data_IF_193504309623
#
_entry.id   IF_193504309623
#
_cell.length_a   1.000
_cell.length_b   1.000
_cell.length_c   1.000
_cell.angle_alpha   90.00
_cell.angle_beta   90.00
_cell.angle_gamma   90.00
#
_symmetry.space_group_name_H-M   'P 1'
#
loop_
_entity.id
_entity.type
_entity.pdbx_description
1 polymer ?
#
# COMPACT_ATOMS: atom_id res chain seq x y z
N UNK A 1 -7.72 18.85 1.12
CA UNK A 1 -6.63 19.23 0.25
C UNK A 1 -5.38 17.50 -0.37
N UNK A 2 -5.69 17.90 -1.28
CA UNK A 2 -4.62 16.67 -2.32
C UNK A 2 -3.26 16.57 -1.70
N UNK A 3 -2.75 15.69 -0.96
CA UNK A 3 -1.01 15.96 -0.74
C UNK A 3 -0.49 15.32 -2.22
N UNK A 4 0.83 15.98 -2.60
CA UNK A 4 1.23 15.90 -3.38
C UNK A 4 1.80 14.41 -3.64
N UNK A 5 1.59 14.14 -5.62
CA UNK A 5 2.72 12.91 -5.42
C UNK A 5 3.50 12.19 -5.50
N UNK A 6 4.04 11.71 -4.97
CA UNK A 6 5.78 11.03 -4.69
C UNK A 6 5.95 10.51 -6.08
N UNK A 7 6.66 10.75 -6.51
CA UNK A 7 7.54 10.21 -8.00
C UNK A 7 8.57 10.39 -8.13
N UNK A 8 9.49 9.27 -8.39
CA UNK A 8 10.46 8.64 -8.77
C UNK A 8 11.16 8.20 -10.10
N UNK A 9 11.54 7.80 -10.66
CA UNK A 9 12.01 7.79 -12.36
C UNK A 9 11.02 7.12 -13.21
N UNK A 10 9.86 7.87 -13.59
CA UNK A 10 8.90 7.84 -13.91
C UNK A 10 7.75 6.73 -13.55
N UNK A 11 7.88 6.40 -11.84
CA UNK A 11 7.24 5.80 -10.96
C UNK A 11 6.43 6.83 -10.12
N UNK A 12 4.92 6.72 -10.18
CA UNK A 12 4.53 7.47 -8.84
C UNK A 12 3.38 7.18 -8.16
N UNK A 13 3.29 7.98 -7.22
CA UNK A 13 2.30 7.44 -6.09
C UNK A 13 1.00 8.40 -5.40
N UNK A 14 -0.06 8.04 -5.88
CA UNK A 14 -0.83 9.22 -5.04
C UNK A 14 -1.99 8.24 -4.29
N UNK A 15 -1.62 9.23 -2.85
CA UNK A 15 -1.70 8.35 -1.66
C UNK A 15 -2.82 9.48 -0.75
N UNK A 16 -3.79 8.95 -0.03
CA UNK A 16 -4.85 9.09 0.68
C UNK A 16 -4.09 9.79 2.06
N UNK A 17 -4.34 11.05 2.73
CA UNK A 17 -4.09 11.74 4.06
C UNK A 17 -3.64 10.19 5.35
N UNK A 18 -4.31 9.17 4.95
CA UNK A 18 -3.39 8.28 5.67
C UNK A 18 -2.43 7.30 5.11
N UNK A 19 -1.81 7.60 3.72
CA UNK A 19 -1.10 6.78 2.81
C UNK A 19 -1.97 5.65 2.75
N UNK A 20 -2.82 5.64 2.14
CA UNK A 20 -3.73 4.64 1.75
C UNK A 20 -3.95 4.72 0.54
N UNK A 21 -4.63 3.85 -0.37
CA UNK A 21 -4.99 3.76 -1.64
C UNK A 21 -6.32 3.12 -1.85
N UNK A 22 -7.66 3.68 -1.83
CA UNK A 22 -8.59 3.32 -1.86
C UNK A 22 -9.53 2.79 -2.96
N UNK A 23 -8.53 2.70 -4.36
CA UNK A 23 -9.21 2.45 -5.73
C UNK A 23 -9.95 3.78 -5.96
N UNK A 24 -9.79 4.70 -6.27
CA UNK A 24 -10.62 5.64 -6.62
C UNK A 24 -10.39 5.73 -8.51
N UNK A 25 -11.35 6.15 -8.61
CA UNK A 25 -11.01 6.48 -10.38
C UNK A 25 -11.58 7.87 -10.48
N UNK A 26 -11.68 8.57 -11.35
CA UNK A 26 -11.79 10.06 -11.96
C UNK A 26 -10.90 10.87 -12.40
N UNK A 27 -11.08 11.77 -11.86
CA UNK A 27 -10.52 13.13 -12.38
C UNK A 27 -9.13 12.93 -11.21
N UNK A 28 -8.85 12.65 -10.06
CA UNK A 28 -7.66 12.38 -9.06
C UNK A 28 -7.55 10.76 -9.06
N UNK A 29 -6.98 9.97 -9.73
CA UNK A 29 -7.10 8.59 -8.94
C UNK A 29 -6.07 8.13 -8.25
N UNK A 30 -6.36 7.18 -7.27
CA UNK A 30 -5.23 6.98 -6.40
C UNK A 30 -4.35 5.64 -6.80
N UNK A 31 -3.41 5.36 -6.21
CA UNK A 31 -2.76 3.89 -6.57
C UNK A 31 -1.13 4.35 -7.12
N UNK A 32 -0.41 3.30 -7.46
CA UNK A 32 1.17 2.92 -7.68
C UNK A 32 0.86 2.97 -9.06
N UNK A 33 1.58 3.64 -10.06
CA UNK A 33 1.48 3.73 -11.24
C UNK A 33 3.02 3.89 -11.91
N UNK A 34 2.92 2.79 -13.09
CA UNK A 34 4.17 2.69 -13.59
C UNK A 34 4.20 2.27 -15.38
N UNK A 35 4.34 2.95 -16.28
CA UNK A 35 4.06 2.82 -18.05
C UNK A 35 2.60 2.93 -18.27
N UNK A 36 1.73 3.79 -17.72
CA UNK A 36 0.53 3.90 -17.98
C UNK A 36 -0.49 3.14 -17.54
N UNK A 37 -0.20 2.11 -16.48
CA UNK A 37 -0.74 1.08 -15.72
C UNK A 37 -0.66 1.46 -14.41
N UNK A 38 -2.03 1.26 -13.62
CA UNK A 38 -2.04 1.11 -12.11
C UNK A 38 -1.82 -0.09 -11.64
N UNK A 39 -0.54 -0.20 -10.44
CA UNK A 39 0.53 -1.48 -10.29
C UNK A 39 0.11 -1.61 -8.99
N UNK A 40 -1.01 -0.42 -7.96
CA UNK A 40 -1.56 -0.94 -6.66
C UNK A 40 -2.91 0.04 -6.79
N UNK A 41 -3.99 -1.19 -6.65
CA UNK A 41 -5.22 -0.42 -6.80
C UNK A 41 -6.24 -0.22 -5.22
N UNK A 42 -5.22 -0.44 -4.11
CA UNK A 42 -5.85 -0.91 -3.00
C UNK A 42 -4.21 -0.97 -2.16
N UNK A 43 -4.43 0.05 -1.04
CA UNK A 43 -3.49 -0.09 0.02
C UNK A 43 -3.76 0.46 1.21
N UNK A 44 -4.90 -0.25 2.24
CA UNK A 44 -5.62 0.55 3.11
C UNK A 44 -5.43 -0.47 4.73
N UNK A 45 -4.36 -0.05 5.00
CA UNK A 45 -4.38 -0.09 6.82
C UNK A 45 -5.09 -0.41 7.49
N UNK A 46 -5.72 -1.10 8.27
CA UNK A 46 -6.63 -1.41 9.51
C UNK A 46 -6.21 -1.32 10.82
N UNK A 47 -6.44 -0.88 11.85
CA UNK A 47 -5.50 -0.66 13.00
C UNK A 47 -7.10 -1.62 13.97
N UNK A 48 -6.49 -2.47 14.68
CA UNK A 48 -7.83 -3.30 15.88
C UNK A 48 -9.37 -3.29 14.60
N UNK A 49 -8.74 -3.53 13.26
CA UNK A 49 -10.16 -3.66 12.34
C UNK A 49 -10.98 -2.54 11.90
N UNK A 50 -10.55 -1.57 12.41
CA UNK A 50 -10.98 -0.28 11.92
C UNK A 50 -9.65 0.87 11.37
N UNK A 51 -10.60 1.46 10.21
CA UNK A 51 -9.88 2.50 9.46
C UNK A 51 -8.20 3.78 10.69
N UNK A 52 -7.26 4.04 10.78
CA UNK A 52 -6.89 4.44 11.50
C UNK A 52 -7.65 5.91 11.72
N UNK A 53 -7.19 6.69 12.94
CA UNK A 53 -7.53 7.91 12.94
C UNK A 53 -5.80 8.55 12.66
N UNK A 54 -6.45 9.72 11.72
CA UNK A 54 -5.24 10.52 11.23
C UNK A 54 -4.84 11.53 12.34
N UNK A 55 -4.00 11.49 13.21
CA UNK A 55 -3.61 12.79 13.97
C UNK A 55 -2.42 13.61 13.26
N UNK A 56 -1.91 13.20 12.20
CA UNK A 56 -0.79 14.03 11.47
C UNK A 56 -1.35 13.22 9.49
N UNK A 57 -2.09 14.54 9.08
CA UNK A 57 -1.84 13.40 7.46
C UNK A 57 -0.64 13.37 6.76
N UNK A 58 -0.47 12.81 6.21
CA UNK A 58 0.41 12.20 4.85
C UNK A 58 1.56 14.10 4.77
N UNK A 59 2.95 14.44 5.10
CA UNK A 59 3.37 15.17 4.68
C UNK A 59 4.71 15.14 4.01
N UNK A 60 5.33 15.55 3.09
CA UNK A 60 6.78 15.29 2.86
C UNK A 60 7.49 16.77 2.51
N UNK A 61 9.06 16.94 2.23
CA UNK A 61 9.56 17.54 1.71
C UNK A 61 9.56 17.89 0.36
N UNK A 62 9.47 17.14 -0.44
CA UNK A 62 9.18 17.04 -1.79
C UNK A 62 8.83 15.94 -2.53
N UNK A 63 8.56 15.87 -4.00
CA UNK A 63 7.83 14.82 -4.51
C UNK A 63 8.81 13.24 -4.57
N UNK A 64 9.98 13.53 -4.45
CA UNK A 64 10.57 12.32 -4.22
C UNK A 64 11.61 12.14 -2.64
N UNK A 65 11.02 13.12 -1.58
CA UNK A 65 10.89 12.51 -0.41
C UNK A 65 10.27 11.45 0.48
N UNK A 66 10.12 10.92 1.26
CA UNK A 66 9.75 10.04 1.88
C UNK A 66 8.97 11.11 2.86
N UNK A 67 7.67 10.65 2.89
CA UNK A 67 6.14 11.38 2.65
C UNK A 67 5.88 10.29 4.59
N UNK A 68 5.65 11.27 5.52
CA UNK A 68 5.00 10.91 7.21
C UNK A 68 3.87 10.90 7.49
N UNK A 69 3.51 9.85 8.23
CA UNK A 69 1.97 10.51 8.37
C UNK A 69 2.13 10.24 10.08
N UNK A 70 1.06 10.47 11.09
CA UNK A 70 0.81 10.10 12.35
C UNK A 70 -0.43 9.37 12.51
N UNK A 71 -0.95 8.08 13.06
CA UNK A 71 -2.30 7.44 12.86
C UNK A 71 -2.52 7.20 14.14
N UNK A 72 -3.52 6.66 14.64
CA UNK A 72 -3.81 5.79 15.90
C UNK A 72 -5.04 5.29 15.73
N UNK A 73 -5.33 3.61 16.53
CA UNK A 73 -6.52 2.97 16.19
C UNK A 73 -7.22 4.00 16.86
N UNK A 74 -8.59 3.84 16.12
CA UNK A 74 -10.37 4.34 16.34
C UNK A 74 -10.11 4.01 18.22
N UNK A 75 -10.33 5.59 18.92
CA UNK A 75 -10.62 5.25 20.64
C UNK A 75 -11.77 5.93 20.64
N UNK A 76 -12.39 5.79 21.37
CA UNK A 76 -13.03 6.57 22.59
C UNK A 76 -12.80 8.07 23.05
N UNK A 77 -13.92 8.87 23.07
CA UNK A 77 -13.26 10.30 22.96
C UNK A 77 -12.54 10.63 23.97
N UNK A 78 -12.56 9.88 25.34
CA UNK A 78 -12.24 10.04 26.09
C UNK A 78 -11.16 8.93 27.05
N UNK A 79 -10.42 8.48 25.78
CA UNK A 79 -9.71 7.44 26.48
C UNK A 79 -8.30 7.74 25.07
N UNK A 80 -6.78 7.55 26.22
CA UNK A 80 -6.05 7.92 25.04
C UNK A 80 -5.15 6.91 24.33
N UNK A 81 -4.77 6.47 23.09
CA UNK A 81 -4.62 5.59 22.30
C UNK A 81 -3.63 4.74 22.85
N UNK A 82 -3.74 3.63 23.02
CA UNK A 82 -2.83 2.37 23.57
C UNK A 82 -1.51 2.73 22.90
N UNK A 83 -1.52 2.93 21.42
CA UNK A 83 -0.32 2.90 20.45
C UNK A 83 -0.35 3.87 19.19
N UNK A 84 0.77 4.56 19.39
CA UNK A 84 0.61 5.44 18.43
C UNK A 84 1.39 4.59 16.75
N UNK A 85 1.16 5.07 15.76
CA UNK A 85 1.56 4.62 13.96
C UNK A 85 1.80 5.70 13.91
N UNK A 86 3.46 5.02 13.61
CA UNK A 86 4.47 6.24 12.46
C UNK A 86 4.39 5.40 11.19
N UNK A 87 3.63 6.37 10.36
CA UNK A 87 4.09 5.50 8.71
C UNK A 87 4.70 6.30 7.97
N UNK A 88 5.65 5.63 6.91
CA UNK A 88 6.50 6.71 5.94
C UNK A 88 6.80 5.55 5.24
N UNK A 89 6.43 6.88 4.21
CA UNK A 89 6.16 5.87 2.65
C UNK A 89 7.06 6.88 1.24
N UNK A 90 7.76 6.27 0.67
CA UNK A 90 8.68 6.68 -0.36
C UNK A 90 8.31 5.80 -1.88
N UNK A 91 8.68 6.73 -2.92
CA UNK A 91 8.61 5.58 -4.05
C UNK A 91 10.06 5.79 -4.65
N UNK A 92 10.12 4.31 -4.97
CA UNK A 92 11.91 4.23 -5.99
C UNK A 92 11.64 4.00 -7.12
N UNK A 93 12.30 3.53 -8.48
CA UNK A 93 12.32 2.85 -8.96
C UNK A 93 11.37 1.94 -9.31
N UNK A 94 10.11 1.92 -9.87
CA UNK A 94 9.41 0.67 -9.57
C UNK A 94 9.02 0.13 -8.48
N UNK A 95 8.86 1.12 -7.61
CA UNK A 95 8.25 0.56 -6.14
C UNK A 95 7.93 1.66 -5.57
N UNK A 96 7.00 0.78 -4.52
CA UNK A 96 6.66 1.78 -3.39
C UNK A 96 6.97 1.42 -1.64
N UNK A 97 8.08 1.56 -1.25
CA UNK A 97 8.46 1.33 -0.01
C UNK A 97 7.90 2.13 1.65
N UNK A 98 7.54 0.88 1.95
CA UNK A 98 6.92 1.55 3.31
C UNK A 98 7.72 1.33 5.02
N UNK A 99 7.44 2.12 5.91
CA UNK A 99 7.73 1.53 7.02
C UNK A 99 6.78 2.10 7.90
N UNK A 100 6.05 0.72 8.79
CA UNK A 100 5.08 1.04 10.19
C UNK A 100 6.49 1.17 11.33
N UNK A 101 6.17 2.21 12.26
CA UNK A 101 6.56 1.90 13.55
C UNK A 101 5.92 2.38 14.09
N UNK A 102 5.41 1.26 14.94
CA UNK A 102 4.12 1.15 15.82
C UNK A 102 4.63 1.35 17.75
N UNK A 103 4.72 2.50 18.26
CA UNK A 103 5.15 2.78 19.67
C UNK A 103 3.87 2.69 20.77
N UNK A 104 3.72 1.93 21.32
CA UNK A 104 3.01 1.85 22.98
C UNK A 104 3.26 2.93 23.42
N UNK A 105 1.91 3.11 23.55
CA UNK A 105 1.55 5.08 24.47
C UNK A 105 1.27 4.03 26.49
N UNK A 106 1.10 3.06 26.77
CA UNK A 106 0.66 2.62 27.90
C UNK A 106 1.94 1.89 29.00
N UNK A 107 1.66 1.08 30.09
CA UNK A 107 2.63 0.91 30.84
C UNK A 107 2.81 -0.60 31.04
N UNK A 108 1.50 -0.61 30.53
CA UNK A 108 1.01 -2.32 30.52
C UNK A 108 1.36 -2.77 28.65
N UNK A 109 1.26 -4.01 28.89
CA UNK A 109 1.74 -4.68 27.33
C UNK A 109 0.32 -4.31 26.58
N UNK A 110 0.65 -4.40 25.27
CA UNK A 110 -0.81 -4.51 24.68
C UNK A 110 -0.44 -5.56 23.05
N UNK A 111 -1.70 -6.19 22.87
CA UNK A 111 -1.43 -6.91 21.42
C UNK A 111 -2.20 -5.56 20.58
N UNK A 112 -1.54 -5.21 19.03
CA UNK A 112 -1.76 -4.82 18.14
C UNK A 112 -2.28 -5.57 17.02
N UNK A 113 -2.96 -5.35 16.39
CA UNK A 113 -3.85 -6.34 15.03
C UNK A 113 -4.04 -5.22 14.04
N UNK A 114 -2.62 -5.67 13.37
CA UNK A 114 -2.49 -4.82 11.79
C UNK A 114 -3.50 -5.66 11.21
N UNK A 115 -3.95 -4.99 10.22
CA UNK A 115 -3.94 -5.65 8.38
C UNK A 115 -4.06 -5.03 7.15
N UNK A 116 -3.50 -5.12 6.48
CA UNK A 116 -3.40 -4.18 5.57
C UNK A 116 -3.83 -5.03 4.19
N UNK A 117 -4.96 -4.48 3.38
CA UNK A 117 -5.75 -5.14 2.51
C UNK A 117 -4.95 -4.34 1.00
N UNK A 118 -4.81 -5.63 0.08
CA UNK A 118 -3.76 -4.63 -1.18
C UNK A 118 -4.57 -5.48 -2.32
N UNK A 119 -4.81 -4.54 -3.33
CA UNK A 119 -5.12 -5.05 -5.00
C UNK A 119 -4.08 -4.48 -5.75
N UNK A 120 -4.37 -4.90 -6.99
CA UNK A 120 -3.45 -4.43 -8.33
C UNK A 120 -4.46 -4.75 -9.38
N UNK A 121 -5.14 -3.61 -10.13
CA UNK A 121 -6.06 -3.99 -11.23
C UNK A 121 -5.67 -3.84 -12.95
N UNK A 122 -4.36 -3.14 -12.79
CA UNK A 122 -3.48 -3.09 -14.11
C UNK A 122 -4.51 -2.09 -15.08
N UNK A 123 -5.20 -1.15 -14.74
CA UNK A 123 -5.96 -0.14 -15.27
C UNK A 123 -5.06 1.06 -15.64
N UNK A 124 -5.86 1.32 -17.12
CA UNK A 124 -4.88 2.07 -17.83
C UNK A 124 -5.49 3.34 -17.46
N UNK A 125 -4.62 4.33 -18.17
CA UNK A 125 -4.99 5.40 -18.34
C UNK A 125 -6.31 5.88 -18.53
N UNK A 126 -7.17 4.93 -19.60
CA UNK A 126 -8.08 5.37 -20.12
C UNK A 126 -9.51 4.84 -19.35
N UNK A 127 -8.90 3.48 -18.49
CA UNK A 127 -9.98 3.11 -17.75
C UNK A 127 -10.25 3.97 -16.23
N UNK A 128 -9.13 4.63 -16.47
CA UNK A 128 -9.54 5.44 -14.70
C UNK A 128 -10.00 6.94 -15.08
N UNK A 129 -10.66 6.80 -16.13
CA UNK A 129 -10.90 8.04 -16.24
C UNK A 129 -12.51 8.71 -15.89
N UNK A 130 -13.53 9.37 -15.40
CA UNK A 130 -14.33 9.90 -15.24
C UNK A 130 -15.55 9.07 -15.99
N UNK A 131 -15.56 9.12 -17.41
CA UNK A 131 -16.31 9.11 -18.68
C UNK A 131 -16.71 6.99 -18.42
N UNK A 132 -16.10 6.50 -17.25
CA UNK A 132 -16.83 5.17 -16.87
C UNK A 132 -16.75 3.82 -18.47
N UNK A 133 -16.04 4.51 -19.07
CA UNK A 133 -15.89 3.87 -20.51
C UNK A 133 -15.18 2.33 -20.28
N UNK A 134 -15.87 1.42 -20.54
CA UNK A 134 -15.80 0.11 -20.26
C UNK A 134 -14.81 -0.52 -21.36
N UNK A 135 -13.51 -0.60 -21.76
CA UNK A 135 -13.21 -1.25 -22.91
C UNK A 135 -13.40 -2.84 -22.76
N UNK A 136 -13.41 -3.12 -23.71
CA UNK A 136 -13.25 -5.07 -24.06
C UNK A 136 -11.74 -5.49 -23.84
N UNK A 137 -11.39 -6.14 -23.07
CA UNK A 137 -10.23 -6.66 -22.46
C UNK A 137 -10.32 -8.09 -23.24
N UNK A 138 -10.98 -8.60 -24.17
CA UNK A 138 -10.97 -9.95 -24.43
C UNK A 138 -10.24 -10.73 -23.43
N UNK A 139 -9.58 -11.90 -24.05
CA UNK A 139 -9.16 -12.75 -22.86
C UNK A 139 -8.22 -12.18 -21.50
N UNK A 140 -8.70 -10.78 -21.38
CA UNK A 140 -7.39 -10.40 -20.36
C UNK A 140 -7.88 -11.72 -18.69
N UNK A 141 -6.85 -11.86 -18.02
CA UNK A 141 -7.16 -12.70 -17.02
C UNK A 141 -6.49 -11.55 -15.95
N UNK A 142 -6.88 -11.40 -14.71
CA UNK A 142 -6.09 -11.05 -13.26
C UNK A 142 -6.61 -12.61 -12.90
N UNK A 143 -5.15 -12.56 -11.74
CA UNK A 143 -4.67 -13.72 -11.06
C UNK A 143 -4.19 -13.27 -10.01
N UNK A 144 -3.78 -13.59 -8.82
CA UNK A 144 -3.31 -13.84 -7.93
C UNK A 144 -2.53 -14.74 -6.58
N UNK A 145 -1.48 -15.05 -6.38
CA UNK A 145 -1.03 -15.82 -6.00
C UNK A 145 -0.46 -15.73 -4.49
N UNK A 146 -0.83 -16.28 -3.32
CA UNK A 146 -0.18 -15.99 -2.18
C UNK A 146 1.17 -16.45 -1.61
N UNK A 147 1.77 -15.48 -0.79
CA UNK A 147 3.17 -15.72 -0.67
C UNK A 147 2.88 -15.86 0.71
N UNK A 148 4.38 -16.39 1.27
CA UNK A 148 4.55 -16.36 2.87
C UNK A 148 5.08 -15.13 3.08
N UNK A 149 5.11 -14.15 2.45
CA UNK A 149 5.84 -13.05 2.57
C UNK A 149 4.79 -11.96 2.16
N UNK A 150 3.59 -12.14 1.53
CA UNK A 150 2.48 -10.98 1.16
C UNK A 150 2.29 -11.87 -0.31
N UNK A 151 1.69 -11.28 -1.11
CA UNK A 151 1.28 -11.62 -2.32
C UNK A 151 1.72 -11.34 -3.55
N UNK A 152 1.70 -11.43 -4.79
CA UNK A 152 1.84 -11.40 -6.25
C UNK A 152 0.35 -11.44 -6.80
N UNK A 153 0.19 -10.55 -7.86
CA UNK A 153 -0.95 -9.85 -8.61
C UNK A 153 -0.51 -9.90 -10.40
N UNK A 154 -0.98 -10.50 -10.57
CA UNK A 154 -0.77 -10.64 -12.13
C UNK A 154 -1.83 -10.16 -13.33
N UNK A 155 -1.43 -9.58 -14.99
CA UNK A 155 -2.45 -9.74 -15.25
C UNK A 155 -2.20 -10.26 -16.69
N UNK A 156 -2.99 -10.89 -17.51
CA UNK A 156 -2.34 -11.62 -18.70
C UNK A 156 -3.41 -11.40 -19.70
N UNK A 157 -2.74 -10.68 -20.72
CA UNK A 157 -3.98 -10.39 -22.20
C UNK A 157 -3.56 -10.93 -23.33
N UNK A 158 -3.60 -12.04 -24.01
CA UNK A 158 -2.53 -12.40 -24.73
C UNK A 158 -1.18 -12.36 -24.61
N UNK A 159 -0.20 -12.19 -25.40
CA UNK A 159 1.54 -11.70 -24.95
C UNK A 159 1.41 -10.90 -23.80
N UNK A 160 0.89 -9.96 -23.71
CA UNK A 160 0.86 -9.23 -22.71
C UNK A 160 1.03 -9.30 -21.18
N UNK A 161 1.97 -9.32 -20.46
CA UNK A 161 1.87 -9.71 -18.95
C UNK A 161 2.54 -8.60 -18.07
N UNK A 162 1.79 -8.17 -17.12
CA UNK A 162 2.67 -7.96 -16.03
C UNK A 162 2.50 -7.82 -14.84
N UNK A 163 3.31 -7.41 -13.39
CA UNK A 163 2.94 -8.07 -12.40
C UNK A 163 3.11 -6.82 -11.39
N UNK A 164 2.60 -7.05 -10.26
CA UNK A 164 2.95 -6.59 -9.51
C UNK A 164 2.90 -7.49 -7.80
N UNK A 165 4.17 -7.34 -7.03
CA UNK A 165 4.23 -8.11 -6.35
C UNK A 165 4.86 -7.36 -4.69
N UNK A 166 3.63 -8.01 -3.62
CA UNK A 166 3.61 -7.14 -2.17
C UNK A 166 4.28 -7.90 -1.17
N UNK A 167 5.53 -7.55 -0.69
CA UNK A 167 6.38 -8.29 0.31
C UNK A 167 6.50 -7.48 1.81
N UNK A 168 6.34 -8.08 2.57
CA UNK A 168 6.57 -7.61 4.04
C UNK A 168 7.50 -8.30 4.83
N UNK A 169 7.82 -7.62 5.94
CA UNK A 169 8.91 -8.16 6.69
C UNK A 169 8.51 -7.45 8.31
N UNK A 170 8.23 -8.14 9.43
CA UNK A 170 7.90 -9.50 9.26
C UNK A 170 6.97 -10.28 8.52
N UNK A 171 7.07 -11.51 8.15
CA UNK A 171 6.00 -11.87 7.43
C UNK A 171 4.41 -11.68 8.25
N UNK A 172 3.81 -11.20 7.14
CA UNK A 172 2.14 -11.32 7.88
C UNK A 172 2.08 -13.13 8.14
N UNK A 173 1.14 -13.18 9.41
CA UNK A 173 0.96 -14.16 10.19
C UNK A 173 -0.57 -15.01 9.51
N UNK A 174 -1.08 -14.21 8.71
CA UNK A 174 -2.05 -14.66 7.52
C UNK A 174 -1.88 -14.21 6.06
N UNK A 175 -2.29 -14.43 5.41
CA UNK A 175 -2.82 -14.10 3.82
C UNK A 175 -4.30 -14.51 3.28
N UNK A 176 -5.18 -13.91 3.38
CA UNK A 176 -6.50 -14.25 3.27
C UNK A 176 -6.73 -13.60 1.95
N UNK A 177 -8.07 -14.02 1.01
CA UNK A 177 -8.89 -13.08 0.18
C UNK A 177 -10.11 -12.21 0.84
N UNK A 178 -9.67 -10.67 0.68
CA UNK A 178 -10.38 -9.92 1.43
C UNK A 178 -11.99 -10.19 1.05
N UNK A 179 -12.97 -10.10 1.43
CA UNK A 179 -14.24 -10.68 1.76
C UNK A 179 -14.81 -9.40 0.71
N UNK A 180 -16.02 -9.37 -0.01
CA UNK A 180 -16.13 -8.74 -1.44
C UNK A 180 -16.31 -7.42 -0.75
N UNK A 181 -15.79 -6.38 -1.90
CA UNK A 181 -15.92 -5.03 -1.15
C UNK A 181 -16.74 -4.24 -3.21
N UNK A 182 -18.00 -5.09 -3.14
CA UNK A 182 -18.97 -4.62 -4.10
C UNK A 182 -18.07 -4.68 -5.72
N UNK A 183 -17.61 -5.10 -6.09
CA UNK A 183 -16.54 -4.73 -7.36
C UNK A 183 -16.16 -6.61 -7.99
N UNK A 184 -17.53 -6.76 -8.94
CA UNK A 184 -16.66 -8.29 -9.54
C UNK A 184 -15.85 -7.75 -10.01
N UNK A 185 -14.68 -9.32 -9.73
CA UNK A 185 -13.72 -9.40 -9.47
C UNK A 185 -12.24 -8.15 -9.09
N UNK A 186 -12.41 -8.15 -8.14
CA UNK A 186 -11.57 -7.99 -7.41
C UNK A 186 -10.78 -9.10 -6.88
N UNK A 187 -9.51 -9.02 -6.97
CA UNK A 187 -8.31 -10.29 -6.73
C UNK A 187 -8.20 -9.71 -4.95
N UNK A 188 -8.30 -9.18 -4.21
CA UNK A 188 -7.68 -7.96 -2.97
C UNK A 188 -7.40 -9.34 -2.07
N UNK A 189 -6.42 -9.38 -1.19
CA UNK A 189 -5.63 -10.07 -0.13
C UNK A 189 -5.78 -9.19 1.31
N UNK A 190 -6.16 -9.67 2.10
CA UNK A 190 -5.57 -9.05 3.50
C UNK A 190 -4.67 -9.87 4.02
N UNK A 191 -3.63 -8.90 4.17
CA UNK A 191 -2.33 -9.72 5.27
C UNK A 191 -2.25 -9.08 6.52
N UNK A 192 -2.32 -10.19 7.77
CA UNK A 192 -2.52 -9.33 9.16
C UNK A 192 -1.52 -9.88 9.73
N UNK A 193 -1.33 -8.80 10.88
CA UNK A 193 -0.28 -9.10 12.00
C UNK A 193 -0.82 -9.43 12.94
N UNK A 194 -0.79 -9.91 14.54
CA UNK A 194 -0.74 -10.02 15.63
C UNK A 194 0.21 -9.21 16.44
N UNK A 195 0.85 -8.18 16.96
CA UNK A 195 1.62 -8.06 17.43
C UNK A 195 1.79 -7.38 19.02
N UNK A 196 3.15 -8.30 19.54
CA UNK A 196 3.28 -7.73 21.27
C UNK A 196 3.73 -6.56 21.13
N UNK A 197 3.19 -6.01 21.95
CA UNK A 197 4.00 -4.76 22.46
C UNK A 197 4.05 -5.33 24.20
N UNK A 198 5.49 -4.81 24.59
CA UNK A 198 6.07 -4.92 25.52
C UNK A 198 5.07 -3.21 26.72
N UNK A 199 5.28 -3.16 27.32
CA UNK A 199 5.27 -1.58 28.35
C UNK A 199 6.25 -0.92 27.66
N UNK A 200 5.27 0.43 27.00
CA UNK A 200 6.29 1.28 26.29
C UNK A 200 7.20 1.06 25.36
N UNK A 201 6.38 -0.21 24.65
CA UNK A 201 7.62 -1.24 23.45
C UNK A 201 7.20 -0.75 22.17
N UNK A 202 8.05 -1.23 20.57
CA UNK A 202 7.61 -0.97 19.89
C UNK A 202 7.70 -2.27 19.15
N UNK A 203 7.54 -2.04 18.22
CA UNK A 203 7.77 -2.52 16.78
C UNK A 203 7.53 -2.25 15.06
N UNK A 204 8.00 -3.17 14.33
CA UNK A 204 7.98 -2.08 13.06
C UNK A 204 8.02 -3.06 12.01
N UNK A 205 6.99 -2.91 10.45
CA UNK A 205 6.81 -3.47 9.60
C UNK A 205 7.73 -2.76 9.06
N UNK A 206 8.13 -3.63 7.64
CA UNK A 206 8.87 -2.70 6.79
C UNK A 206 8.05 -3.61 5.49
N UNK A 207 7.52 -2.73 4.08
CA UNK A 207 6.59 -3.49 3.05
C UNK A 207 7.13 -2.99 1.78
N UNK A 208 7.22 -3.57 0.96
CA UNK A 208 7.49 -3.26 -0.54
C UNK A 208 6.33 -3.57 -1.50
N UNK A 209 6.08 -2.99 -2.20
CA UNK A 209 5.43 -3.07 -4.21
C UNK A 209 6.40 -2.42 -4.30
N UNK A 210 6.34 -4.24 -5.58
CA UNK A 210 7.22 -4.08 -6.57
C UNK A 210 6.61 -4.38 -7.75
N UNK A 211 6.61 -3.34 -8.68
CA UNK A 211 5.56 -3.12 -10.24
C UNK A 211 6.32 -3.84 -11.69
N UNK A 212 6.10 -4.33 -12.08
CA UNK A 212 7.16 -5.38 -13.43
C UNK A 212 6.07 -5.09 -14.02
N UNK A 213 6.07 -3.88 -14.93
CA UNK A 213 5.21 -3.95 -16.32
C UNK A 213 5.69 -5.02 -17.54
N UNK A 214 4.82 -4.79 -18.48
CA UNK A 214 5.04 -5.84 -19.55
C UNK A 214 6.43 -5.40 -20.09
N UNK A 215 7.04 -6.54 -20.77
CA UNK A 215 8.34 -6.04 -21.42
C UNK A 215 9.68 -5.37 -20.36
N UNK A 216 9.37 -5.34 -19.47
CA UNK A 216 9.99 -5.05 -18.14
C UNK A 216 10.97 -6.21 -17.56
N UNK A 217 12.42 -5.95 -17.20
CA UNK A 217 13.39 -6.79 -16.37
C UNK A 217 12.67 -6.15 -15.47
N UNK A 218 12.47 -7.53 -13.82
CA UNK A 218 12.48 -6.99 -12.68
C UNK A 218 13.31 -5.84 -12.02
N UNK A 219 13.06 -5.06 -11.47
CA UNK A 219 13.82 -3.80 -10.52
C UNK A 219 15.10 -4.95 -10.02
N UNK A 220 16.62 -4.42 -10.12
CA UNK A 220 17.92 -5.07 -9.99
C UNK A 220 18.21 -4.79 -8.14
N UNK A 221 17.28 -3.63 -8.06
CA UNK A 221 17.69 -3.47 -6.26
C UNK A 221 16.41 -2.58 -5.90
N UNK A 222 15.66 -3.18 -4.87
CA UNK A 222 14.48 -1.84 -4.09
C UNK A 222 14.76 -1.85 -2.79
N UNK A 223 15.00 -0.78 -2.56
CA UNK A 223 15.36 -0.33 -0.91
C UNK A 223 14.37 -0.54 -0.17
N UNK A 224 15.11 -1.39 1.14
CA UNK A 224 14.69 -1.83 2.09
C UNK A 224 13.55 -0.81 2.73
N UNK A 225 13.72 0.49 2.97
CA UNK A 225 13.27 1.43 3.66
C UNK A 225 12.78 2.77 3.22
N UNK A 226 12.48 3.26 3.12
CA UNK A 226 11.77 4.61 2.63
C UNK A 226 13.30 5.67 2.88
N UNK A 227 14.09 5.73 4.04
CA UNK A 227 15.01 6.72 3.97
C UNK A 227 16.11 6.70 2.89
N UNK A 228 16.27 5.21 2.66
CA UNK A 228 17.19 5.05 1.63
C UNK A 228 17.20 5.40 0.13
N UNK A 229 15.89 5.82 0.21
CA UNK A 229 15.27 6.11 -1.47
C UNK A 229 15.98 7.68 -1.70
N UNK A 230 16.09 8.40 -0.83
CA UNK A 230 16.45 9.88 -0.73
C UNK A 230 18.75 9.62 -1.02
N UNK A 231 19.04 8.45 -0.72
CA UNK A 231 20.46 8.24 -0.66
C UNK A 231 21.02 7.83 -2.22
N UNK A 232 20.19 6.99 -3.19
CA UNK A 232 20.47 6.63 -4.64
C UNK A 232 20.46 7.75 -5.57
N UNK A 233 20.45 9.20 -5.29
CA UNK A 233 20.47 10.25 -5.93
C UNK A 233 22.17 10.45 -6.75
#
# INVERSE_FOLDING_TARGET
MSHPPLVHRGTFAVLGPAGDVTGARGASPDGLFLRDARHLSRWQLTLDGAPPAVLVPMTTTGPAAPATAVLTPPVGRDEPPPYTVVREQAVAAGALVERLRIIGNRAEPCTVRLALTVDADFADQFELRSDRRTYDKGDGRRTCALRTDGAEFDYRRGAWHSRTTVTARPAPDAVAAAEPVSATGSAAQRLSWELELPPHGRAELTLRVVAQPHGTAPPRSVPDDPSAVTAER
#
